data_IF_990498071714
#
_entry.id   IF_990498071714
#
_cell.length_a   1.000
_cell.length_b   1.000
_cell.length_c   1.000
_cell.angle_alpha   90.00
_cell.angle_beta   90.00
_cell.angle_gamma   90.00
#
_symmetry.space_group_name_H-M   'P 1'
#
loop_
_entity.id
_entity.type
_entity.pdbx_description
1 polymer ?
#
# COMPACT_ATOMS: atom_id res chain seq x y z
N UNK A 1 -13.33 -17.90 -16.96
CA UNK A 1 -13.61 -16.26 -16.42
C UNK A 1 -13.53 -15.42 -17.85
N UNK A 2 -11.37 -15.25 -17.63
CA UNK A 2 -11.47 -14.32 -18.79
C UNK A 2 -12.61 -14.31 -20.19
N UNK A 3 -12.78 -15.44 -21.20
CA UNK A 3 -13.99 -15.34 -21.82
C UNK A 3 -15.44 -15.06 -21.84
N UNK A 4 -15.63 -15.30 -19.89
CA UNK A 4 -17.12 -14.57 -19.55
C UNK A 4 -17.39 -13.18 -19.37
N UNK A 5 -16.23 -12.93 -19.33
CA UNK A 5 -16.10 -11.14 -18.64
C UNK A 5 -15.71 -10.19 -19.81
N UNK A 6 -15.01 -10.99 -20.78
CA UNK A 6 -14.53 -10.52 -22.27
C UNK A 6 -15.61 -9.42 -22.67
N UNK A 7 -16.63 -10.33 -23.34
CA UNK A 7 -18.11 -9.11 -24.02
C UNK A 7 -18.44 -7.90 -23.29
N UNK A 8 -18.80 -8.28 -21.63
CA UNK A 8 -19.03 -6.79 -20.47
C UNK A 8 -18.07 -5.81 -21.03
N UNK A 9 -16.45 -6.74 -20.64
CA UNK A 9 -15.68 -5.43 -21.30
C UNK A 9 -15.36 -4.74 -22.45
N UNK A 10 -15.78 -5.25 -23.27
CA UNK A 10 -15.83 -4.95 -24.69
C UNK A 10 -16.88 -3.96 -24.69
N UNK A 11 -18.18 -4.33 -24.21
CA UNK A 11 -19.41 -3.26 -24.23
C UNK A 11 -19.04 -1.95 -23.23
N UNK A 12 -18.47 -1.92 -22.02
CA UNK A 12 -18.04 -0.97 -21.27
C UNK A 12 -17.31 -0.48 -22.17
N UNK A 13 -16.12 -0.52 -22.65
CA UNK A 13 -15.08 0.17 -23.69
C UNK A 13 -15.95 0.93 -24.75
N UNK A 14 -16.65 0.53 -25.71
CA UNK A 14 -17.50 0.58 -26.60
C UNK A 14 -18.17 1.83 -26.20
N UNK A 15 -18.86 1.56 -24.97
CA UNK A 15 -19.89 2.50 -24.37
C UNK A 15 -19.22 3.86 -23.80
N UNK A 16 -18.39 4.03 -23.17
CA UNK A 16 -17.41 4.74 -23.00
C UNK A 16 -15.72 5.64 -23.10
N UNK A 17 -15.97 4.77 -24.08
CA UNK A 17 -14.44 5.07 -25.81
C UNK A 17 -13.23 5.71 -24.28
N UNK A 18 -13.06 7.00 -24.16
CA UNK A 18 -11.91 7.43 -23.95
C UNK A 18 -11.86 7.58 -22.25
N UNK A 19 -13.08 7.83 -21.70
CA UNK A 19 -13.50 7.34 -20.74
C UNK A 19 -13.75 6.51 -19.71
N UNK A 20 -13.45 5.27 -20.36
CA UNK A 20 -13.56 3.68 -19.60
C UNK A 20 -12.76 3.93 -18.51
N UNK A 21 -12.86 3.12 -17.78
CA UNK A 21 -12.08 2.71 -16.71
C UNK A 21 -12.50 1.61 -16.28
N UNK A 22 -11.62 0.96 -15.78
CA UNK A 22 -11.70 -0.91 -15.48
C UNK A 22 -10.91 -1.24 -14.03
N UNK A 23 -11.19 -1.31 -13.02
CA UNK A 23 -10.87 -1.46 -11.97
C UNK A 23 -10.76 -3.06 -11.57
N UNK A 24 -9.84 -3.90 -11.64
CA UNK A 24 -9.99 -5.38 -10.92
C UNK A 24 -9.36 -5.43 -9.37
N UNK A 25 -10.02 -6.31 -8.67
CA UNK A 25 -9.07 -6.32 -7.43
C UNK A 25 -10.29 -7.64 -6.68
N UNK A 26 -9.43 -8.07 -5.63
CA UNK A 26 -10.03 -9.43 -5.07
C UNK A 26 -9.51 -9.83 -4.32
N UNK A 27 -9.89 -10.77 -3.17
CA UNK A 27 -9.35 -11.20 -2.06
C UNK A 27 -8.56 -12.88 -2.08
N UNK A 28 -7.88 -13.70 -1.78
CA UNK A 28 -7.46 -14.47 -1.73
C UNK A 28 -6.93 -14.67 -3.18
N UNK A 29 -7.36 -16.03 -3.90
CA UNK A 29 -7.43 -16.32 -5.02
C UNK A 29 -8.44 -15.75 -6.06
N UNK A 30 -8.98 -15.12 -5.76
CA UNK A 30 -9.88 -14.24 -6.52
C UNK A 30 -8.98 -12.42 -6.94
N UNK A 31 -8.38 -12.17 -5.99
CA UNK A 31 -7.22 -11.18 -6.29
C UNK A 31 -6.17 -11.35 -7.34
N UNK A 32 -5.32 -12.60 -6.74
CA UNK A 32 -4.72 -13.66 -8.55
C UNK A 32 -5.44 -13.80 -9.53
N UNK A 33 -6.29 -13.57 -9.41
CA UNK A 33 -7.15 -14.50 -10.75
C UNK A 33 -7.51 -12.79 -11.38
N UNK A 34 -7.80 -11.86 -10.58
CA UNK A 34 -8.33 -10.38 -11.36
C UNK A 34 -6.98 -9.51 -11.87
N UNK A 35 -5.72 -10.13 -10.88
CA UNK A 35 -4.39 -9.40 -11.83
C UNK A 35 -4.06 -9.73 -13.20
N UNK A 36 -4.38 -11.46 -13.10
CA UNK A 36 -4.37 -12.19 -14.36
C UNK A 36 -5.14 -11.90 -15.37
N UNK A 37 -6.51 -11.94 -15.18
CA UNK A 37 -7.71 -11.08 -15.69
C UNK A 37 -6.84 -9.87 -16.87
N UNK A 38 -6.48 -8.72 -15.93
CA UNK A 38 -6.23 -7.32 -16.04
C UNK A 38 -5.16 -7.45 -16.98
N UNK A 39 -3.83 -8.13 -16.68
CA UNK A 39 -2.95 -8.42 -17.45
C UNK A 39 -3.14 -8.75 -19.03
N UNK A 40 -3.90 -9.83 -19.16
CA UNK A 40 -4.28 -11.23 -20.15
C UNK A 40 -5.39 -9.92 -21.36
N UNK A 41 -5.94 -8.77 -20.66
CA UNK A 41 -6.99 -7.68 -21.47
C UNK A 41 -5.68 -6.52 -22.15
N UNK A 42 -4.82 -7.06 -21.31
CA UNK A 42 -3.76 -5.74 -22.12
C UNK A 42 -3.05 -6.36 -22.90
N UNK A 43 -2.15 -7.18 -22.52
CA UNK A 43 -1.67 -8.04 -23.10
C UNK A 43 -1.89 -8.43 -24.17
N UNK A 44 -3.37 -8.59 -24.72
CA UNK A 44 -4.13 -9.84 -25.82
C UNK A 44 -4.70 -8.12 -26.67
N UNK A 45 -4.41 -6.84 -26.24
CA UNK A 45 -4.42 -6.07 -26.88
C UNK A 45 -6.42 -5.50 -26.42
N UNK A 46 -7.36 -6.43 -25.62
CA UNK A 46 -8.74 -6.05 -25.24
C UNK A 46 -9.16 -4.78 -24.63
N UNK A 47 -7.94 -4.33 -24.07
CA UNK A 47 -7.91 -3.00 -23.17
C UNK A 47 -6.84 -2.33 -22.95
N UNK A 48 -6.82 -1.13 -23.35
CA UNK A 48 -5.72 0.10 -23.52
C UNK A 48 -5.42 0.01 -22.41
N UNK A 49 -3.94 0.36 -21.99
CA UNK A 49 -3.35 0.79 -20.46
C UNK A 49 -3.70 1.61 -19.82
N UNK A 50 -4.27 2.83 -20.53
CA UNK A 50 -4.93 3.78 -20.26
C UNK A 50 -6.63 3.76 -19.44
N UNK A 51 -7.10 2.54 -19.91
CA UNK A 51 -8.86 2.55 -18.96
C UNK A 51 -8.19 1.43 -18.28
N UNK A 52 -7.17 0.86 -18.09
CA UNK A 52 -6.83 0.00 -16.83
C UNK A 52 -6.71 0.44 -15.59
N UNK A 53 -6.89 0.86 -14.48
CA UNK A 53 -7.09 0.97 -13.60
C UNK A 53 -5.32 -0.12 -12.81
N UNK A 54 -5.42 0.85 -11.34
CA UNK A 54 -4.22 -0.23 -10.80
C UNK A 54 -5.47 -1.34 -10.35
N UNK A 55 -4.69 -2.57 -10.52
CA UNK A 55 -5.17 -3.65 -9.57
C UNK A 55 -4.89 -4.08 -7.99
N UNK A 56 -5.75 -3.63 -7.52
CA UNK A 56 -5.57 -3.59 -5.69
C UNK A 56 -6.37 -5.15 -5.54
N UNK A 57 -5.54 -5.79 -5.10
CA UNK A 57 -5.68 -7.29 -4.35
C UNK A 57 -5.56 -7.54 -3.10
N UNK A 58 -6.34 -8.15 -2.52
CA UNK A 58 -6.29 -8.35 -0.60
C UNK A 58 -5.68 -10.09 -0.23
N UNK A 59 -5.14 -10.21 0.14
CA UNK A 59 -4.23 -11.17 0.73
C UNK A 59 -4.01 -12.44 -0.23
N UNK A 60 -4.10 -11.75 -1.41
CA UNK A 60 -3.67 -12.79 -2.91
C UNK A 60 -2.23 -13.14 -2.68
N UNK A 61 -2.03 -14.72 -3.57
CA UNK A 61 -0.82 -15.45 -3.26
C UNK A 61 -0.54 -14.25 -4.90
N UNK A 62 1.14 -14.21 -4.88
CA UNK A 62 1.62 -13.50 -6.12
C UNK A 62 2.01 -15.23 -7.24
N UNK A 63 1.70 -14.90 -8.23
CA UNK A 63 1.17 -15.87 -9.26
C UNK A 63 2.21 -16.15 -10.25
N UNK A 64 3.63 -15.26 -10.34
CA UNK A 64 4.72 -15.57 -11.17
C UNK A 64 6.00 -15.50 -10.49
N UNK A 65 6.91 -15.41 -12.06
CA UNK A 65 8.11 -15.21 -10.69
C UNK A 65 8.33 -14.23 -12.39
N UNK A 66 9.38 -13.11 -11.64
CA UNK A 66 9.81 -11.81 -12.32
C UNK A 66 8.49 -10.72 -12.99
N UNK A 67 7.66 -11.22 -12.11
CA UNK A 67 6.26 -10.16 -12.40
C UNK A 67 7.05 -8.39 -12.45
N UNK A 68 7.61 -8.08 -11.81
CA UNK A 68 8.23 -6.59 -11.82
C UNK A 68 8.79 -6.67 -13.42
N UNK A 69 9.47 -7.40 -13.65
CA UNK A 69 10.19 -7.10 -15.21
C UNK A 69 8.79 -7.38 -16.04
N UNK A 70 7.95 -7.91 -15.71
CA UNK A 70 6.68 -8.07 -16.44
C UNK A 70 5.87 -6.51 -17.02
N UNK A 71 5.42 -5.72 -15.57
CA UNK A 71 5.33 -4.81 -15.97
C UNK A 71 6.21 -3.55 -16.38
N UNK A 72 7.25 -3.74 -15.87
CA UNK A 72 8.07 -2.55 -16.95
C UNK A 72 8.17 -3.15 -18.52
N UNK A 73 8.00 -4.11 -19.17
CA UNK A 73 8.14 -5.02 -20.62
C UNK A 73 6.59 -4.49 -20.82
N UNK A 74 5.84 -4.38 -20.21
CA UNK A 74 4.12 -3.59 -20.59
C UNK A 74 4.05 -2.79 -20.28
N UNK A 75 5.07 -1.68 -20.15
CA UNK A 75 5.25 -0.21 -19.95
C UNK A 75 4.48 0.21 -18.42
N UNK A 76 3.97 -0.47 -17.67
CA UNK A 76 2.75 -0.11 -16.21
C UNK A 76 4.25 0.01 -15.40
N UNK A 77 3.69 0.73 -14.09
CA UNK A 77 4.29 1.14 -13.04
C UNK A 77 4.53 0.46 -12.05
N UNK A 78 4.61 0.08 -11.38
CA UNK A 78 4.91 -0.98 -9.84
C UNK A 78 3.60 -0.39 -8.99
N UNK A 79 3.01 0.30 -9.12
CA UNK A 79 1.54 0.99 -8.61
C UNK A 79 0.46 0.93 -9.27
N UNK A 80 0.92 0.04 -10.49
CA UNK A 80 -0.43 -0.86 -11.14
C UNK A 80 -0.66 -1.97 -10.46
N UNK A 81 -0.08 -2.69 -9.99
CA UNK A 81 -0.30 -3.68 -8.38
C UNK A 81 -0.27 -3.65 -7.56
N UNK A 82 -1.03 -2.77 -6.45
CA UNK A 82 -1.27 -3.25 -5.00
C UNK A 82 -1.53 -4.24 -4.31
N UNK A 83 -0.78 -5.28 -3.91
CA UNK A 83 -0.96 -5.94 -3.02
C UNK A 83 -0.77 -6.08 -1.43
N UNK A 84 -2.28 -6.05 -1.06
CA UNK A 84 -2.54 -5.49 0.52
C UNK A 84 -2.33 -6.77 1.31
N UNK A 85 -1.81 -7.40 1.87
CA UNK A 85 -1.37 -8.21 2.39
C UNK A 85 -1.63 -7.67 4.00
N UNK A 86 -2.09 -8.57 4.99
CA UNK A 86 -2.26 -8.39 6.06
C UNK A 86 -0.93 -8.98 6.95
N UNK A 87 -0.72 -8.33 7.73
CA UNK A 87 0.98 -8.88 8.52
C UNK A 87 1.30 -10.07 8.75
N UNK A 88 0.20 -10.74 9.00
CA UNK A 88 0.30 -12.30 9.53
C UNK A 88 -0.21 -13.29 8.73
N UNK A 89 -0.90 -12.62 7.84
CA UNK A 89 -1.86 -13.59 6.58
C UNK A 89 -0.69 -14.16 5.98
N UNK A 90 -1.05 -15.89 6.04
CA UNK A 90 -0.24 -16.76 5.88
C UNK A 90 -0.56 -16.95 4.14
N UNK A 91 -1.46 -17.01 3.63
CA UNK A 91 -1.64 -16.88 2.13
C UNK A 91 -0.86 -16.33 0.91
N UNK A 92 -0.85 -15.06 0.89
CA UNK A 92 0.70 -14.22 0.43
C UNK A 92 1.71 -14.62 1.21
N UNK A 93 2.03 -14.81 1.91
CA UNK A 93 3.21 -15.36 3.01
C UNK A 93 4.34 -16.38 2.28
N UNK A 94 3.28 -17.95 2.44
CA UNK A 94 3.63 -19.08 1.92
C UNK A 94 4.22 -19.28 0.56
N UNK A 95 3.17 -18.27 -0.24
CA UNK A 95 3.77 -18.75 -1.67
C UNK A 95 4.78 -17.49 -1.87
N UNK A 96 5.46 -17.18 -0.98
CA UNK A 96 6.90 -16.03 -1.43
C UNK A 96 7.52 -16.17 -0.16
N UNK A 97 7.56 -17.18 0.73
CA UNK A 97 8.68 -17.24 2.20
C UNK A 97 9.41 -18.00 1.14
N UNK A 98 11.02 -17.91 1.92
CA UNK A 98 11.98 -18.81 1.55
C UNK A 98 11.67 -20.31 1.87
N UNK A 99 11.61 -21.12 1.56
CA UNK A 99 11.17 -22.97 1.13
C UNK A 99 12.63 -23.46 1.86
N UNK A 100 12.60 -23.92 3.16
CA UNK A 100 14.03 -25.00 3.30
C UNK A 100 14.42 -26.00 2.42
N UNK A 101 15.25 -26.05 2.16
CA UNK A 101 15.70 -27.24 1.18
C UNK A 101 15.23 -28.57 1.49
N UNK A 102 14.97 -29.35 2.19
CA UNK A 102 13.70 -30.17 2.53
C UNK A 102 12.02 -29.98 1.91
N UNK A 103 11.84 -29.18 2.06
CA UNK A 103 10.67 -28.74 2.03
C UNK A 103 10.60 -28.40 0.30
N UNK A 104 11.55 -27.67 0.23
CA UNK A 104 11.58 -27.28 -1.47
C UNK A 104 11.82 -28.80 -2.34
N UNK A 105 12.51 -30.16 -1.47
CA UNK A 105 12.73 -31.24 -2.32
C UNK A 105 11.21 -32.23 -2.35
N UNK A 106 10.63 -31.93 -1.03
CA UNK A 106 9.40 -32.47 -1.40
C UNK A 106 8.41 -32.05 -2.03
N UNK A 107 8.32 -30.57 -1.88
CA UNK A 107 7.68 -30.37 -3.39
C UNK A 107 7.92 -31.04 -4.54
N UNK A 108 9.16 -30.33 -4.89
CA UNK A 108 9.63 -30.97 -6.08
C UNK A 108 9.32 -33.07 -6.54
N UNK A 109 9.28 -32.94 -5.46
CA UNK A 109 8.93 -34.64 -5.24
C UNK A 109 7.32 -35.19 -5.69
N UNK A 110 6.52 -34.05 -5.28
CA UNK A 110 4.99 -33.97 -5.12
C UNK A 110 4.56 -33.87 -6.46
N UNK A 111 5.15 -32.95 -7.14
CA UNK A 111 4.93 -32.33 -8.56
C UNK A 111 5.91 -32.31 -9.54
N UNK A 112 5.84 -32.80 -10.57
CA UNK A 112 6.86 -32.64 -11.54
C UNK A 112 6.87 -31.10 -12.20
N UNK A 113 5.82 -30.46 -11.76
CA UNK A 113 6.05 -29.08 -12.22
C UNK A 113 6.79 -27.91 -11.33
N UNK A 114 7.35 -28.45 -10.46
CA UNK A 114 8.24 -27.86 -9.45
C UNK A 114 9.58 -27.83 -9.70
N UNK A 115 9.62 -29.10 -10.47
CA UNK A 115 11.43 -29.44 -10.97
C UNK A 115 11.76 -28.50 -11.45
N UNK A 116 11.49 -28.18 -12.27
CA UNK A 116 11.75 -26.92 -13.49
C UNK A 116 11.44 -25.14 -12.77
N UNK A 117 10.32 -25.63 -11.48
CA UNK A 117 9.64 -24.12 -11.12
C UNK A 117 11.17 -23.06 -11.13
N UNK A 118 11.12 -21.91 -11.46
CA UNK A 118 11.99 -20.92 -12.05
C UNK A 118 12.16 -20.24 -10.33
N UNK A 119 11.82 -19.98 -9.76
CA UNK A 119 11.62 -19.34 -8.74
C UNK A 119 11.79 -20.13 -6.89
N UNK A 120 11.31 -21.29 -7.17
CA UNK A 120 12.03 -22.53 -6.28
C UNK A 120 12.89 -23.48 -6.57
N UNK A 121 14.06 -23.17 -7.88
CA UNK A 121 15.02 -23.31 -8.24
C UNK A 121 16.14 -22.02 -7.92
N UNK A 122 15.83 -20.78 -8.29
CA UNK A 122 16.89 -19.78 -8.18
C UNK A 122 16.57 -19.22 -6.99
N UNK A 123 15.59 -18.90 -6.88
CA UNK A 123 15.20 -17.86 -5.12
C UNK A 123 14.24 -18.75 -4.02
N UNK A 124 14.15 -20.05 -3.91
CA UNK A 124 13.23 -20.86 -3.25
C UNK A 124 11.93 -20.09 -2.59
N UNK A 125 11.65 -19.59 -3.43
CA UNK A 125 10.29 -19.54 -3.18
C UNK A 125 8.94 -19.84 -4.77
N UNK A 126 7.68 -20.17 -4.15
CA UNK A 126 7.22 -20.30 -5.20
C UNK A 126 7.01 -19.42 -6.09
N UNK A 127 6.36 -17.82 -5.48
CA UNK A 127 6.44 -16.58 -6.83
C UNK A 127 6.71 -15.69 -6.08
N UNK A 128 7.16 -14.96 -6.67
CA UNK A 128 8.15 -13.10 -6.11
C UNK A 128 7.22 -12.17 -6.11
N UNK A 129 7.58 -11.36 -5.31
CA UNK A 129 6.09 -10.49 -4.98
C UNK A 129 6.61 -9.70 -6.22
N UNK A 130 5.46 -8.69 -6.41
CA UNK A 130 5.04 -8.13 -8.16
C UNK A 130 4.36 -6.65 -7.74
N UNK A 131 4.87 -5.83 -7.92
CA UNK A 131 4.50 -4.34 -7.79
C UNK A 131 4.72 -4.21 -6.42
N UNK A 132 3.40 -2.93 -5.90
CA UNK A 132 3.78 -2.86 -4.44
C UNK A 132 2.98 -3.56 -3.90
N UNK A 133 4.00 -4.07 -2.73
CA UNK A 133 3.59 -4.03 -1.24
C UNK A 133 3.04 -3.46 -0.34
N UNK A 134 2.15 -3.34 0.03
CA UNK A 134 0.68 -2.77 1.63
C UNK A 134 0.98 -3.30 2.42
N UNK A 135 1.49 -3.65 3.69
CA UNK A 135 1.22 -3.93 4.85
C UNK A 135 0.42 -4.07 5.46
N UNK A 136 -1.00 -4.63 5.45
CA UNK A 136 -2.04 -4.32 6.88
C UNK A 136 -1.76 -4.77 8.23
N UNK A 137 -1.63 -3.59 9.33
CA UNK A 137 -1.70 -4.34 10.35
C UNK A 137 -2.88 -3.79 11.32
N UNK A 138 -3.55 -4.67 11.77
CA UNK A 138 -5.09 -4.32 12.00
C UNK A 138 -5.06 -3.97 13.59
N UNK A 139 -5.97 -3.54 14.08
CA UNK A 139 -5.63 -3.38 15.70
C UNK A 139 -5.36 -4.33 16.64
N UNK A 140 -4.51 -4.07 17.59
CA UNK A 140 -4.30 -5.31 18.23
C UNK A 140 -5.40 -6.03 19.12
N UNK A 141 -6.45 -5.53 19.19
CA UNK A 141 -7.55 -6.33 19.26
C UNK A 141 -7.92 -7.61 18.52
N UNK A 142 -7.70 -7.17 17.31
CA UNK A 142 -7.87 -8.30 16.03
C UNK A 142 -6.84 -9.24 15.53
N UNK A 143 -5.63 -8.68 15.96
CA UNK A 143 -4.38 -9.54 15.64
C UNK A 143 -3.17 -9.16 16.24
N UNK A 144 -2.13 -9.75 17.33
CA UNK A 144 -1.11 -9.38 17.53
C UNK A 144 -0.20 -8.24 16.86
N UNK A 145 0.09 -7.11 16.92
CA UNK A 145 1.15 -6.18 16.09
C UNK A 145 2.58 -6.86 15.95
N UNK A 146 2.87 -6.79 14.44
CA UNK A 146 4.25 -7.78 13.92
C UNK A 146 5.44 -6.73 14.64
N UNK A 147 6.22 -7.75 14.73
CA UNK A 147 6.97 -7.19 15.70
C UNK A 147 8.71 -6.32 14.82
N UNK A 148 8.63 -6.65 13.17
CA UNK A 148 8.96 -5.56 12.39
C UNK A 148 8.42 -4.42 12.12
N UNK A 149 7.03 -4.20 12.15
CA UNK A 149 6.49 -2.70 12.16
C UNK A 149 5.93 -1.67 13.21
N UNK A 150 5.89 -0.60 13.38
CA UNK A 150 5.55 0.47 14.57
C UNK A 150 4.44 -1.15 15.13
N UNK A 151 4.43 -0.07 16.80
CA UNK A 151 3.35 -0.78 17.54
C UNK A 151 1.79 0.19 16.85
N UNK A 152 1.48 0.15 16.02
CA UNK A 152 0.50 0.78 15.59
C UNK A 152 -0.75 0.13 14.27
N UNK A 153 -1.49 0.68 14.44
CA UNK A 153 -2.45 0.07 13.63
C UNK A 153 -2.28 0.72 12.52
N UNK A 154 -2.31 0.33 10.92
CA UNK A 154 -1.80 1.47 10.02
C UNK A 154 -1.84 0.64 8.54
N UNK A 155 -1.55 0.89 7.56
CA UNK A 155 -1.23 0.09 6.09
C UNK A 155 0.11 1.11 5.89
N UNK A 156 1.46 0.02 6.11
CA UNK A 156 2.70 0.62 5.82
C UNK A 156 3.44 -0.04 4.07
N UNK A 157 3.79 1.09 3.63
CA UNK A 157 4.02 0.74 2.44
C UNK A 157 5.82 0.33 2.61
N UNK A 158 6.50 -0.99 1.84
CA UNK A 158 7.47 -0.75 1.81
C UNK A 158 7.98 -0.06 0.38
N UNK A 159 8.64 1.22 0.56
CA UNK A 159 8.73 1.56 -0.78
C UNK A 159 10.27 2.03 -0.35
N UNK A 160 10.44 2.42 -2.30
CA UNK A 160 12.27 3.22 -2.51
C UNK A 160 11.75 4.66 -1.98
N UNK A 161 12.02 5.07 -0.46
CA UNK A 161 12.87 5.91 -0.10
C UNK A 161 14.18 6.63 -0.17
N UNK A 162 14.04 7.73 -0.60
CA UNK A 162 15.25 8.27 -1.55
C UNK A 162 16.61 8.13 -0.44
N UNK A 163 17.21 7.01 -0.94
CA UNK A 163 18.41 6.66 -0.60
C UNK A 163 18.70 4.45 -0.33
N UNK A 164 17.33 4.21 -0.43
CA UNK A 164 17.59 2.76 -0.19
C UNK A 164 18.09 2.42 -1.42
N UNK A 165 18.58 1.17 -1.59
CA UNK A 165 18.94 0.25 -2.38
C UNK A 165 17.51 -0.80 -2.91
N UNK A 166 17.90 -0.88 -4.25
CA UNK A 166 16.51 -2.28 -4.25
C UNK A 166 16.85 -3.57 -3.68
N UNK A 167 18.32 -3.69 -3.28
CA UNK A 167 18.57 -5.09 -2.58
C UNK A 167 17.73 -5.22 -1.58
N UNK A 168 18.43 -3.86 -0.94
CA UNK A 168 17.59 -3.47 0.90
C UNK A 168 16.16 -3.54 0.75
N UNK A 169 15.41 -3.26 -0.19
CA UNK A 169 14.11 -3.23 -0.06
C UNK A 169 13.61 -4.82 -0.86
N UNK A 170 14.33 -5.37 -1.61
CA UNK A 170 14.12 -6.62 -1.72
C UNK A 170 14.08 -7.85 -0.65
N UNK A 171 15.35 -7.42 0.33
CA UNK A 171 15.42 -8.13 1.50
C UNK A 171 14.74 -7.65 2.40
N UNK A 172 14.20 -6.57 2.59
CA UNK A 172 13.03 -6.37 3.75
C UNK A 172 11.58 -6.38 3.26
N UNK A 173 11.50 -7.10 2.28
CA UNK A 173 10.12 -7.60 2.01
C UNK A 173 10.29 -9.33 2.33
N UNK A 174 11.49 -9.50 1.93
CA UNK A 174 11.82 -11.28 2.21
C UNK A 174 11.77 -11.46 3.53
N UNK A 175 12.26 -10.33 4.01
CA UNK A 175 12.13 -10.64 6.21
C UNK A 175 10.42 -10.46 6.80
N UNK A 176 9.90 -9.84 6.20
CA UNK A 176 8.97 -9.55 6.31
C UNK A 176 8.08 -10.98 6.23
N UNK A 177 7.97 -11.14 4.82
CA UNK A 177 7.49 -12.58 4.60
C UNK A 177 7.85 -13.76 5.09
N UNK A 178 9.19 -13.64 5.69
CA UNK A 178 9.70 -14.85 6.51
C UNK A 178 9.70 -14.64 8.20
N UNK A 179 9.04 -13.92 8.66
CA UNK A 179 9.20 -13.66 10.26
C UNK A 179 7.56 -12.94 10.54
N UNK A 180 6.78 -13.92 11.42
CA UNK A 180 7.33 -15.41 11.72
C UNK A 180 7.28 -16.11 10.53
N UNK A 181 7.64 -17.36 10.36
CA UNK A 181 7.74 -18.21 9.17
C UNK A 181 6.13 -18.14 8.74
N UNK A 182 5.72 -18.35 7.19
CA UNK A 182 4.55 -19.08 7.23
C UNK A 182 4.57 -20.80 7.45
N UNK A 183 5.61 -21.30 7.38
CA UNK A 183 5.17 -22.66 7.94
C UNK A 183 5.44 -23.11 9.07
N UNK A 184 5.58 -22.10 9.67
CA UNK A 184 5.62 -22.19 11.52
C UNK A 184 3.99 -21.84 11.78
N UNK A 185 3.65 -21.13 11.51
CA UNK A 185 2.50 -20.28 11.80
C UNK A 185 1.38 -21.86 10.96
N UNK A 186 1.42 -22.81 9.79
CA UNK A 186 1.32 -23.69 9.23
C UNK A 186 0.81 -24.87 10.30
N UNK A 187 2.00 -25.36 11.40
CA UNK A 187 1.73 -25.73 12.91
C UNK A 187 0.99 -25.42 13.67
N UNK A 188 0.60 -24.14 13.57
CA UNK A 188 -0.73 -23.89 14.82
C UNK A 188 -2.02 -24.32 14.60
N UNK A 189 -2.39 -25.37 14.69
CA UNK A 189 -4.08 -26.18 14.98
C UNK A 189 -4.82 -24.49 14.62
N UNK A 190 -4.53 -23.07 15.32
CA UNK A 190 -5.16 -21.51 15.54
C UNK A 190 -5.24 -21.20 14.46
N UNK A 191 -4.66 -21.31 13.07
CA UNK A 191 -4.37 -21.15 11.63
C UNK A 191 -5.58 -21.28 11.14
N UNK A 192 -6.02 -22.22 11.38
CA UNK A 192 -6.91 -23.03 10.37
C UNK A 192 -8.59 -22.66 11.32
N UNK A 193 -9.83 -22.49 10.31
CA UNK A 193 -11.13 -22.88 10.91
C UNK A 193 -11.88 -23.90 10.26
N UNK A 194 -13.06 -23.97 10.22
CA UNK A 194 -13.91 -24.99 9.91
C UNK A 194 -13.25 -25.69 8.93
N UNK A 195 -12.91 -27.35 8.76
CA UNK A 195 -13.04 -27.83 7.19
C UNK A 195 -11.15 -27.81 7.46
N UNK A 196 -10.70 -27.35 8.04
CA UNK A 196 -8.87 -27.13 7.27
C UNK A 196 -8.55 -25.90 7.04
N UNK A 197 -9.76 -24.63 6.72
CA UNK A 197 -9.56 -23.83 5.75
C UNK A 197 -8.88 -22.39 7.05
N UNK A 198 -7.98 -21.62 5.77
CA UNK A 198 -6.93 -21.05 6.17
C UNK A 198 -7.56 -19.87 6.97
N UNK A 199 -7.94 -19.32 8.12
CA UNK A 199 -8.84 -18.51 8.71
C UNK A 199 -8.64 -17.13 9.07
N UNK A 200 -7.57 -17.49 9.90
CA UNK A 200 -6.99 -16.38 10.82
C UNK A 200 -5.77 -15.41 10.03
N UNK A 201 -6.33 -14.42 10.32
CA UNK A 201 -5.65 -13.03 9.69
C UNK A 201 -6.22 -12.58 7.95
N UNK A 202 -6.46 -14.05 7.14
CA UNK A 202 -6.86 -14.27 5.84
C UNK A 202 -8.51 -13.99 5.67
N UNK A 203 -9.38 -14.11 6.48
CA UNK A 203 -10.75 -13.89 6.42
C UNK A 203 -10.86 -12.77 5.83
N UNK A 204 -11.85 -12.61 4.56
CA UNK A 204 -12.16 -11.23 4.06
C UNK A 204 -12.73 -10.15 4.97
N UNK A 205 -13.13 -10.96 6.22
CA UNK A 205 -13.98 -9.54 7.34
C UNK A 205 -12.94 -9.14 8.32
N UNK A 206 -12.13 -10.09 8.17
CA UNK A 206 -10.59 -9.52 8.61
C UNK A 206 -10.04 -8.23 7.66
N UNK A 207 -9.96 -8.24 6.87
CA UNK A 207 -9.33 -7.51 5.90
C UNK A 207 -10.38 -6.24 5.80
N UNK A 208 -11.42 -6.58 5.90
CA UNK A 208 -12.19 -5.57 5.86
C UNK A 208 -12.49 -4.71 7.52
N UNK A 209 -12.75 -5.47 7.92
CA UNK A 209 -12.62 -4.61 9.61
C UNK A 209 -11.37 -3.87 9.95
N UNK A 210 -9.87 -4.44 9.30
CA UNK A 210 -8.88 -3.96 9.29
C UNK A 210 -8.43 -2.44 8.86
N UNK A 211 -9.01 -2.45 7.37
CA UNK A 211 -9.16 -0.92 6.96
C UNK A 211 -10.30 -0.41 7.21
N UNK A 212 -10.92 -0.80 7.57
CA UNK A 212 -12.17 0.68 8.05
C UNK A 212 -11.32 1.15 9.49
N UNK A 213 -11.34 0.19 10.43
CA UNK A 213 -10.76 0.64 11.45
C UNK A 213 -9.10 1.82 11.22
N UNK A 214 -8.43 1.57 10.35
CA UNK A 214 -7.75 2.33 10.07
C UNK A 214 -7.73 3.76 9.21
N UNK A 215 -8.91 3.45 8.22
CA UNK A 215 -9.35 4.51 7.48
C UNK A 215 -10.07 5.30 8.56
N UNK A 216 -10.73 4.96 9.50
CA UNK A 216 -11.41 5.61 10.74
C UNK A 216 -10.39 6.16 11.67
N UNK A 217 -9.32 5.74 11.69
CA UNK A 217 -8.33 5.96 12.57
C UNK A 217 -7.65 7.54 12.10
N UNK A 218 -7.19 7.44 10.86
CA UNK A 218 -6.37 8.72 9.89
C UNK A 218 -7.65 9.68 9.40
N UNK A 219 -9.09 9.59 9.30
CA UNK A 219 -9.83 10.31 9.48
C UNK A 219 -10.11 11.06 10.88
N UNK A 220 -9.48 10.51 11.98
CA UNK A 220 -9.53 11.45 13.27
C UNK A 220 -8.52 12.13 13.29
N UNK A 221 -7.07 11.16 12.76
CA UNK A 221 -5.87 11.71 13.54
C UNK A 221 -6.12 13.07 12.06
N UNK A 222 -6.72 13.27 10.93
CA UNK A 222 -6.59 14.51 10.33
C UNK A 222 -7.74 15.63 11.25
N UNK A 223 -8.85 15.29 11.43
CA UNK A 223 -9.56 16.04 12.56
C UNK A 223 -9.11 16.64 13.85
N UNK A 224 -8.17 15.87 14.23
CA UNK A 224 -7.46 16.27 15.27
C UNK A 224 -6.56 17.79 15.22
N UNK A 225 -5.71 17.21 13.86
CA UNK A 225 -4.83 18.20 13.55
C UNK A 225 -5.54 19.30 13.02
N UNK A 226 -6.15 19.29 12.79
CA UNK A 226 -6.96 20.24 11.75
C UNK A 226 -7.43 21.11 13.35
N UNK A 227 -8.25 20.56 14.43
CA UNK A 227 -8.34 21.10 15.45
C UNK A 227 -7.26 21.71 15.85
N UNK A 228 -5.79 21.24 16.43
CA UNK A 228 -5.24 21.76 16.75
C UNK A 228 -4.43 23.34 16.17
N UNK A 229 -4.77 22.70 14.35
CA UNK A 229 -4.70 24.23 13.46
C UNK A 229 -5.42 25.11 14.11
N UNK A 230 -6.54 24.78 14.25
CA UNK A 230 -7.66 25.82 14.31
C UNK A 230 -7.34 26.36 15.98
N UNK A 231 -7.25 25.47 16.91
CA UNK A 231 -6.40 26.22 18.07
C UNK A 231 -5.67 27.18 18.60
N UNK A 232 -4.39 26.69 17.32
CA UNK A 232 -3.51 27.42 17.33
C UNK A 232 -3.49 29.04 16.60
N UNK A 233 -4.40 29.18 15.74
CA UNK A 233 -4.83 30.28 14.99
C UNK A 233 -5.53 31.02 15.95
N UNK A 234 -6.46 30.69 16.45
CA UNK A 234 -7.03 31.18 17.33
C UNK A 234 -6.54 31.93 18.69
N UNK A 235 -5.42 30.87 19.25
CA UNK A 235 -4.54 31.49 20.07
C UNK A 235 -3.29 32.59 19.66
N UNK A 236 -3.02 32.18 18.53
CA UNK A 236 -2.11 33.47 18.13
C UNK A 236 -2.17 34.97 18.35
N UNK A 237 -3.53 35.18 18.15
CA UNK A 237 -3.70 36.66 18.94
C UNK A 237 -3.05 37.11 20.64
N UNK A 238 -3.77 35.92 21.36
CA UNK A 238 -2.88 35.74 22.89
C UNK A 238 -1.87 35.45 23.05
N UNK A 239 -0.83 34.76 22.16
CA UNK A 239 0.61 34.51 22.41
C UNK A 239 1.59 36.28 22.12
N UNK A 240 0.86 36.23 21.16
CA UNK A 240 1.52 38.01 20.46
C UNK A 240 1.25 38.89 21.25
N UNK A 241 0.08 39.50 21.82
CA UNK A 241 0.06 39.93 23.32
C UNK A 241 0.40 39.37 24.61
N UNK A 242 0.76 37.95 24.77
CA UNK A 242 1.88 37.89 26.14
C UNK A 242 3.38 38.08 25.97
N UNK A 243 3.70 38.65 24.73
CA UNK A 243 5.19 38.81 24.40
C UNK A 243 5.55 40.55 24.94
N UNK A 244 4.16 41.20 24.19
CA UNK A 244 3.99 43.05 24.27
C UNK A 244 4.14 43.14 25.79
N UNK A 245 3.45 42.38 26.70
CA UNK A 245 3.29 42.41 27.80
C UNK A 245 3.91 42.70 28.78
N UNK A 246 5.33 41.76 28.72
CA UNK A 246 6.25 41.66 29.40
C UNK A 246 7.86 42.56 28.77
N UNK A 247 7.55 43.34 29.53
CA UNK A 247 8.97 44.52 29.28
C UNK A 247 10.10 44.93 28.38
N UNK A 248 10.07 46.21 27.79
CA UNK A 248 11.05 46.30 27.17
C UNK A 248 12.62 46.25 27.62
N UNK A 249 13.02 45.40 27.25
CA UNK A 249 14.79 44.71 28.04
C UNK A 249 15.15 43.68 26.88
N UNK A 250 14.05 42.26 26.50
CA UNK A 250 14.65 41.61 25.89
C UNK A 250 14.74 41.57 24.03
N UNK A 251 14.69 42.48 23.24
CA UNK A 251 14.71 42.30 21.77
C UNK A 251 15.73 41.97 21.07
N UNK A 252 17.09 42.51 21.73
CA UNK A 252 18.54 42.67 21.61
C UNK A 252 18.46 40.68 20.85
N UNK A 253 17.64 40.09 22.16
CA UNK A 253 18.47 38.17 22.13
C UNK A 253 17.14 37.91 21.78
N UNK A 254 16.43 38.10 21.66
CA UNK A 254 15.28 37.80 21.04
C UNK A 254 15.34 37.69 19.17
N UNK A 255 15.55 38.71 18.85
CA UNK A 255 15.90 39.23 16.93
C UNK A 255 17.34 37.99 17.05
N UNK A 256 18.36 37.87 18.10
CA UNK A 256 19.32 37.02 17.64
C UNK A 256 18.84 35.36 17.49
N UNK A 257 17.79 35.40 18.66
CA UNK A 257 17.63 33.73 19.09
C UNK A 257 16.87 33.55 17.27
N UNK A 258 16.18 34.54 17.22
CA UNK A 258 14.82 34.20 16.16
C UNK A 258 15.62 34.72 14.50
N UNK A 259 17.28 35.11 14.41
CA UNK A 259 17.63 35.01 13.21
C UNK A 259 18.80 34.32 13.26
N UNK A 260 18.89 33.34 14.09
CA UNK A 260 19.48 31.76 14.38
C UNK A 260 18.55 30.55 13.90
N UNK A 261 17.63 31.17 14.66
CA UNK A 261 16.47 30.07 14.49
C UNK A 261 15.55 30.01 13.17
N UNK A 262 16.03 31.18 12.74
CA UNK A 262 15.31 31.45 10.82
C UNK A 262 15.89 31.04 9.92
N UNK A 263 17.26 30.80 10.64
CA UNK A 263 18.35 30.10 9.47
C UNK A 263 18.37 28.84 9.42
N UNK A 264 18.25 28.15 10.55
CA UNK A 264 18.01 26.72 10.92
C UNK A 264 16.48 26.02 10.23
N UNK A 265 15.70 26.78 10.97
CA UNK A 265 14.37 26.74 10.41
C UNK A 265 13.95 26.78 8.32
N UNK A 266 14.20 28.09 7.89
CA UNK A 266 14.69 27.83 6.23
C UNK A 266 15.20 27.03 5.90
N UNK A 267 16.42 26.23 6.56
CA UNK A 267 17.22 25.12 6.00
C UNK A 267 16.20 23.37 6.28
N UNK A 268 15.29 24.08 7.39
CA UNK A 268 14.47 22.59 6.88
C UNK A 268 13.19 22.47 6.51
N UNK A 269 12.76 24.24 6.15
CA UNK A 269 11.70 24.46 4.86
C UNK A 269 11.60 24.45 4.11
N UNK A 270 13.61 24.62 3.37
CA UNK A 270 13.86 24.70 2.19
C UNK A 270 13.53 22.74 1.66
N UNK A 271 13.81 22.12 2.95
CA UNK A 271 14.03 20.53 2.50
C UNK A 271 12.43 19.49 2.47
N UNK A 272 11.50 20.60 3.43
CA UNK A 272 10.27 20.22 3.23
C UNK A 272 9.61 20.46 1.90
N UNK A 273 9.80 21.84 2.25
CA UNK A 273 8.96 22.45 0.62
C UNK A 273 8.90 21.57 -0.70
N UNK A 274 10.41 21.62 -0.93
CA UNK A 274 11.25 20.17 -2.37
C UNK A 274 9.54 19.08 -2.20
N UNK A 275 9.15 18.32 -1.00
CA UNK A 275 8.19 17.85 -0.76
C UNK A 275 6.89 17.57 -0.70
N UNK A 276 6.28 19.07 -0.21
CA UNK A 276 5.57 19.89 -0.68
C UNK A 276 4.62 20.39 -1.90
N UNK A 277 5.61 20.62 -2.19
CA UNK A 277 5.27 21.45 -4.29
C UNK A 277 4.73 20.14 -4.86
N UNK A 278 5.78 19.14 -4.50
CA UNK A 278 4.88 18.02 -5.54
C UNK A 278 3.22 17.42 -4.98
N UNK A 279 3.10 17.79 -4.03
CA UNK A 279 1.45 17.23 -3.62
C UNK A 279 0.23 18.68 -3.52
N UNK A 280 0.70 19.66 -3.76
CA UNK A 280 -0.39 20.75 -3.58
C UNK A 280 -0.69 21.45 -4.77
N UNK A 281 -0.26 21.71 -5.86
CA UNK A 281 -1.27 22.02 -6.97
C UNK A 281 -1.75 21.52 -8.25
N UNK A 282 -3.04 21.46 -8.90
CA UNK A 282 -4.06 21.84 -7.46
C UNK A 282 -5.42 20.90 -7.73
N UNK A 283 -5.94 20.27 -6.35
CA UNK A 283 -7.18 19.71 -6.47
C UNK A 283 -8.01 21.05 -6.12
N UNK A 284 -7.51 22.37 -5.59
CA UNK A 284 -8.64 23.37 -5.28
C UNK A 284 -9.13 23.93 -6.15
N UNK A 285 -8.80 23.98 -7.53
CA UNK A 285 -9.07 24.66 -8.53
C UNK A 285 -10.41 23.88 -9.37
N UNK A 286 -10.85 22.79 -8.80
CA UNK A 286 -11.30 21.41 -9.77
C UNK A 286 -12.99 21.82 -9.12
N UNK A 287 -12.74 21.71 -7.37
CA UNK A 287 -14.13 21.91 -6.96
C UNK A 287 -14.41 23.26 -6.81
N UNK A 288 -14.00 24.44 -7.13
CA UNK A 288 -15.08 25.74 -7.14
C UNK A 288 -15.92 25.92 -8.55
N UNK A 289 -15.23 25.38 -9.74
CA UNK A 289 -15.94 25.34 -11.04
C UNK A 289 -17.21 24.53 -10.89
N UNK A 290 -17.09 23.68 -10.31
CA UNK A 290 -18.32 22.62 -10.14
C UNK A 290 -19.81 23.23 -9.20
N UNK A 291 -19.92 24.12 -8.57
CA UNK A 291 -20.24 24.71 -7.76
C UNK A 291 -21.25 25.81 -8.04
N UNK A 292 -20.57 26.70 -9.30
CA UNK A 292 -20.52 27.56 -9.99
C UNK A 292 -22.01 27.44 -11.24
N UNK A 293 -21.64 26.12 -11.81
CA UNK A 293 -22.27 25.32 -13.31
C UNK A 293 -23.76 25.46 -12.38
N UNK A 294 -24.68 25.16 -11.50
CA UNK A 294 -25.74 24.88 -11.23
C UNK A 294 -26.69 25.42 -10.47
N UNK A 295 -26.42 27.37 -10.60
CA UNK A 295 -26.86 28.58 -10.11
C UNK A 295 -26.86 29.22 -11.07
N UNK A 296 -27.09 29.06 -12.40
CA UNK A 296 -27.19 30.33 -13.24
C UNK A 296 -28.55 29.84 -14.24
N UNK A 297 -29.80 29.84 -14.28
CA UNK A 297 -31.00 29.97 -15.01
C UNK A 297 -31.66 31.17 -14.91
#
# INVERSE_FOLDING_TARGET
>A
MYHQMLPYVRSHLRNYGKSAELRFTGHSLGGSLALLVNLMLLMRGEAPAASLLPVITFGAPCIMCGGDHLLRKLGLPKSHVQSITMHRDIVPRVFSCNYPDHVANILKLANGNFRSHPCLTNQKLLYAPMGEVLILQPDKRLSPHHHLLPQDSGIYYLGDSAGISLKLLQSAVSAFFNSPHPLEILKDSGAYGPKGTVYRDHDVNSYLRSVRGVVRKEVRRLREAERERWQLLLWWPLAVHGVLATGIGGWGELADAVARGGKQAARQAQQHARLLALFLLPVKLLVLGALLAVGLR
#
